data_IF_115135985521
#
_entry.id   IF_115135985521
#
_cell.length_a   1.000
_cell.length_b   1.000
_cell.length_c   1.000
_cell.angle_alpha   90.00
_cell.angle_beta   90.00
_cell.angle_gamma   90.00
#
_symmetry.space_group_name_H-M   'P 1'
#
loop_
_entity.id
_entity.type
_entity.pdbx_description
1 polymer ?
#
# COMPACT_ATOMS: atom_id res chain seq x y z
N UNK A 1 5.85 -11.91 13.06
CA UNK A 1 5.73 -11.76 11.66
C UNK A 1 4.11 -11.03 11.45
N UNK A 2 4.71 -9.64 11.50
CA UNK A 2 2.69 -9.22 11.33
C UNK A 2 1.76 -9.40 10.20
N UNK A 3 1.18 -10.42 10.76
CA UNK A 3 -0.58 -10.66 10.01
C UNK A 3 -0.81 -9.52 8.94
N UNK A 4 -1.05 -8.49 9.12
CA UNK A 4 -1.32 -7.23 7.92
C UNK A 4 -0.53 -6.99 6.96
N UNK A 5 0.75 -7.27 7.30
CA UNK A 5 1.90 -6.97 5.76
C UNK A 5 1.46 -8.06 5.10
N UNK A 6 1.13 -9.27 5.16
CA UNK A 6 1.15 -10.35 4.62
C UNK A 6 -0.25 -10.52 3.95
N UNK A 7 -1.23 -9.59 3.87
CA UNK A 7 -2.75 -8.83 4.16
C UNK A 7 -2.68 -7.82 2.66
N UNK A 8 -1.28 -7.09 3.17
CA UNK A 8 -1.29 -6.12 2.02
C UNK A 8 -0.51 -6.52 1.28
N UNK A 9 0.62 -7.42 1.05
CA UNK A 9 1.27 -7.73 0.11
C UNK A 9 0.18 -8.81 -0.85
N UNK A 10 -0.53 -9.27 -0.12
CA UNK A 10 -1.16 -10.33 -1.14
C UNK A 10 -2.35 -9.80 -2.24
N UNK A 11 -2.46 -8.15 -1.23
CA UNK A 11 -3.76 -7.50 -2.09
C UNK A 11 -3.20 -6.67 -3.08
N UNK A 12 -1.94 -6.16 -2.75
CA UNK A 12 -1.02 -5.03 -3.71
C UNK A 12 -0.64 -6.33 -4.45
N UNK A 13 -0.21 -7.41 -4.46
CA UNK A 13 0.39 -8.33 -5.40
C UNK A 13 -0.96 -8.76 -6.59
N UNK A 14 -1.93 -8.76 -5.95
CA UNK A 14 -2.92 -9.13 -6.99
C UNK A 14 -3.50 -7.97 -7.92
N UNK A 15 -3.75 -6.69 -7.84
CA UNK A 15 -4.05 -5.35 -8.37
C UNK A 15 -2.42 -5.28 -8.47
N UNK A 16 -1.61 -5.10 -8.17
CA UNK A 16 0.13 -4.63 -9.01
C UNK A 16 -0.04 -3.41 -8.14
N UNK A 17 -0.91 -2.63 -6.98
CA UNK A 17 -0.70 -1.45 -6.10
C UNK A 17 -1.51 -1.62 -4.70
N UNK A 18 -1.32 -0.62 -4.08
CA UNK A 18 -2.12 -1.01 -2.78
C UNK A 18 -2.78 1.15 -2.50
N UNK A 19 -3.83 1.30 -2.23
CA UNK A 19 -3.92 2.94 -1.84
C UNK A 19 -3.48 2.58 -0.44
N UNK A 20 -3.07 3.86 -0.10
CA UNK A 20 -2.87 4.30 1.29
C UNK A 20 -3.64 4.12 2.52
N UNK A 21 -5.08 4.51 1.86
CA UNK A 21 -6.12 4.42 2.31
C UNK A 21 -6.60 2.44 2.59
N UNK A 22 -5.90 1.77 1.53
CA UNK A 22 -6.11 0.34 2.00
C UNK A 22 -5.36 0.17 2.84
N UNK A 23 -4.16 0.44 3.15
CA UNK A 23 -2.69 -0.12 3.85
C UNK A 23 -3.53 0.57 5.46
N UNK A 24 -3.92 1.49 5.38
CA UNK A 24 -4.95 2.35 6.70
C UNK A 24 -5.43 1.23 7.58
N UNK A 25 -6.79 0.67 6.03
CA UNK A 25 -7.46 0.18 6.70
C UNK A 25 -7.62 -1.56 7.11
N UNK A 26 -6.19 -2.11 6.64
CA UNK A 26 -5.69 -3.16 7.27
C UNK A 26 -5.17 -3.07 8.56
N UNK A 27 -4.07 -2.17 8.78
CA UNK A 27 -3.41 -1.72 9.87
C UNK A 27 -4.40 -1.34 11.19
N UNK A 28 -3.96 -2.39 12.20
CA UNK A 28 -4.74 -2.06 12.94
C UNK A 28 -4.69 -0.68 13.99
N UNK A 29 -5.36 -0.53 15.05
CA UNK A 29 -5.23 0.88 15.57
C UNK A 29 -4.25 1.21 16.86
N UNK A 30 -3.65 -0.17 16.74
CA UNK A 30 -2.28 0.29 17.29
C UNK A 30 -1.15 0.62 16.63
N UNK A 31 -0.97 0.80 15.13
CA UNK A 31 -0.43 1.35 14.49
C UNK A 31 -0.89 2.72 13.96
N UNK A 32 -0.70 3.64 14.04
CA UNK A 32 -1.32 4.78 14.19
C UNK A 32 -0.30 5.91 14.32
N UNK A 33 1.09 5.40 14.51
CA UNK A 33 2.30 6.43 14.07
C UNK A 33 2.60 6.45 12.35
N UNK A 34 2.79 8.03 12.58
CA UNK A 34 3.67 7.95 11.07
C UNK A 34 4.64 7.65 10.48
N UNK A 35 5.20 6.81 11.57
CA UNK A 35 6.31 6.36 11.46
C UNK A 35 6.12 4.86 11.11
N UNK A 36 5.78 4.49 11.80
CA UNK A 36 5.48 3.04 11.40
C UNK A 36 4.67 2.40 10.64
N UNK A 37 3.44 3.23 9.85
CA UNK A 37 3.00 3.70 8.79
C UNK A 37 4.31 3.28 7.61
N UNK A 38 5.12 4.72 7.79
CA UNK A 38 5.51 4.69 6.61
C UNK A 38 6.55 3.51 6.47
N UNK A 39 7.41 2.90 7.42
CA UNK A 39 8.39 1.44 7.71
C UNK A 39 7.42 0.29 6.63
N UNK A 40 5.83 0.13 7.14
CA UNK A 40 5.23 -0.69 6.49
C UNK A 40 5.08 -0.48 5.02
N UNK A 41 4.79 0.85 4.70
CA UNK A 41 4.76 1.52 3.25
C UNK A 41 5.89 1.21 2.34
N UNK A 42 7.00 1.51 3.24
CA UNK A 42 8.39 1.04 2.26
C UNK A 42 8.54 -0.57 2.49
N UNK A 43 8.57 -1.56 3.47
CA UNK A 43 8.23 -2.70 3.29
C UNK A 43 7.66 -3.38 1.95
N UNK A 44 6.30 -2.50 2.15
CA UNK A 44 5.34 -3.21 0.43
C UNK A 44 6.08 -2.56 -0.56
N UNK A 45 6.55 -1.58 -0.79
CA UNK A 45 7.49 -0.74 -1.52
C UNK A 45 8.45 -1.63 -2.46
N UNK A 46 9.17 -2.46 -1.11
CA UNK A 46 10.26 -3.58 -1.37
C UNK A 46 9.94 -4.11 -1.94
N UNK A 47 8.79 -5.17 -1.57
CA UNK A 47 8.63 -6.14 -2.49
C UNK A 47 7.85 -6.10 -4.00
N UNK A 48 7.82 -4.49 -4.18
CA UNK A 48 7.69 -4.26 -5.55
C UNK A 48 5.90 -3.83 -5.77
N UNK A 49 5.52 -3.41 -4.76
CA UNK A 49 4.04 -2.97 -4.93
C UNK A 49 3.81 -1.95 -4.64
N UNK A 50 3.50 -0.93 -5.75
CA UNK A 50 3.32 0.65 -5.91
C UNK A 50 2.16 0.46 -4.91
N UNK A 51 2.33 2.41 -3.91
CA UNK A 51 1.72 3.20 -3.21
C UNK A 51 0.77 4.12 -4.01
N UNK A 52 -0.49 4.23 -4.49
CA UNK A 52 -1.30 5.20 -4.48
C UNK A 52 -2.09 6.11 -3.77
N UNK A 53 -2.58 7.07 -3.90
CA UNK A 53 -3.48 8.46 -3.09
C UNK A 53 -4.52 7.83 -3.19
N UNK A 54 -5.25 7.71 -4.68
CA UNK A 54 -6.25 7.47 -5.34
C UNK A 54 -6.18 6.27 -6.61
N UNK A 55 -7.01 5.68 -6.55
CA UNK A 55 -7.58 4.97 -7.72
C UNK A 55 -7.33 4.55 -9.25
N UNK A 56 -7.62 6.33 -9.56
CA UNK A 56 -7.70 7.25 -10.85
C UNK A 56 -6.16 7.68 -11.32
N UNK A 57 -5.12 7.50 -10.39
CA UNK A 57 -3.61 7.27 -10.99
C UNK A 57 -3.27 5.87 -10.68
N UNK A 58 -3.60 5.20 -10.30
CA UNK A 58 -3.25 3.36 -10.86
C UNK A 58 -3.71 2.84 -12.37
N UNK A 59 -5.12 3.40 -12.39
CA UNK A 59 -5.18 2.59 -13.93
C UNK A 59 -5.91 3.81 -14.86
N UNK A 60 -4.39 3.86 -15.97
CA UNK A 60 -4.44 4.12 -17.37
C UNK A 60 -3.15 4.86 -17.61
N UNK A 61 -3.02 3.86 -18.55
CA UNK A 61 -1.59 4.55 -19.18
C UNK A 61 -1.23 6.13 -19.25
N UNK A 62 -0.36 6.88 -18.74
CA UNK A 62 0.20 7.91 -19.26
C UNK A 62 0.29 8.37 -20.78
N UNK A 63 -0.50 9.65 -21.23
CA UNK A 63 0.12 10.51 -22.31
C UNK A 63 0.37 12.08 -21.06
N UNK A 64 1.54 11.81 -20.87
CA UNK A 64 2.07 13.30 -20.20
C UNK A 64 1.73 13.99 -21.62
N UNK A 65 0.45 15.74 -21.22
CA UNK A 65 0.96 16.48 -21.88
C UNK A 65 1.66 17.21 -22.07
#
# INVERSE_FOLDING_TARGET
MHPDLKSLISKGRSQGFLLKSEVLEILPEDITQEELINDILLMISDMGISIVNDQASANNGHPEA
#
